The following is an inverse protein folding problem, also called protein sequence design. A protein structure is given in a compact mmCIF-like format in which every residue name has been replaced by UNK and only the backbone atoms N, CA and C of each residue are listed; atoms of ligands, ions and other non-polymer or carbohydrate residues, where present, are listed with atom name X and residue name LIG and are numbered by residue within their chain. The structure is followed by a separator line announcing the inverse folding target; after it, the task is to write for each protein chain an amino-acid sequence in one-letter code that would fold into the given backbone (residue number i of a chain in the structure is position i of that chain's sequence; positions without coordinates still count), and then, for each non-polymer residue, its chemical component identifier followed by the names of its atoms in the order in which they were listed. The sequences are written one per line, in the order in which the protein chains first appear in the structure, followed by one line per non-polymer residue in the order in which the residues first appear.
data_IF_308774320650
#
_entry.id   IF_308774320650
#
_cell.length_a   1.000
_cell.length_b   1.000
_cell.length_c   1.000
_cell.angle_alpha   90.00
_cell.angle_beta   90.00
_cell.angle_gamma   90.00
#
_symmetry.space_group_name_H-M   'P 1'
#
loop_
_entity.id
_entity.type
_entity.pdbx_description
1 polymer ?
#
# COMPACT_ATOMS: atom_id res chain seq x y z
N UNK A 1 -23.93 -3.45 68.07
CA UNK A 1 -23.23 -2.92 67.39
C UNK A 1 -22.43 -3.75 66.45
N UNK A 2 -22.97 -4.15 64.69
CA UNK A 2 -21.93 -4.97 63.80
C UNK A 2 -21.32 -4.13 62.76
N UNK A 3 -20.52 -4.38 63.20
CA UNK A 3 -19.80 -3.83 61.36
C UNK A 3 -20.20 -4.58 59.87
N UNK A 4 -20.81 -4.20 59.33
CA UNK A 4 -20.58 -4.45 58.06
C UNK A 4 -19.46 -3.97 56.72
N UNK A 5 -18.81 -5.37 56.70
CA UNK A 5 -17.58 -4.95 55.91
C UNK A 5 -18.17 -5.21 54.69
N UNK A 6 -17.96 -3.60 53.62
CA UNK A 6 -18.60 -3.93 52.38
C UNK A 6 -16.86 -4.42 51.60
N UNK A 7 -17.64 -5.44 50.62
CA UNK A 7 -16.83 -5.83 49.52
C UNK A 7 -16.81 -5.54 48.21
N UNK A 8 -16.01 -4.49 48.29
CA UNK A 8 -15.66 -4.24 46.64
C UNK A 8 -15.07 -4.64 45.57
N UNK A 9 -16.01 -5.54 44.91
CA UNK A 9 -15.37 -6.16 44.33
C UNK A 9 -15.00 -5.37 42.77
N UNK A 10 -13.40 -5.51 42.58
CA UNK A 10 -12.79 -4.21 41.17
C UNK A 10 -12.99 -5.39 40.33
N UNK A 11 -13.67 -5.24 39.30
CA UNK A 11 -13.82 -5.45 37.79
C UNK A 11 -12.85 -4.95 36.80
N UNK A 12 -11.58 -5.84 36.46
CA UNK A 12 -10.53 -5.23 36.04
C UNK A 12 -10.96 -5.79 34.58
N UNK A 13 -11.76 -4.73 33.73
CA UNK A 13 -11.82 -5.23 32.44
C UNK A 13 -10.47 -5.21 31.89
N UNK A 14 -10.28 -6.34 31.24
CA UNK A 14 -8.98 -6.44 30.59
C UNK A 14 -9.54 -5.62 28.91
N UNK A 15 -8.67 -4.68 28.70
CA UNK A 15 -8.99 -4.38 27.13
C UNK A 15 -8.15 -5.11 26.54
N UNK A 16 -8.26 -5.82 25.85
CA UNK A 16 -7.62 -6.51 24.53
C UNK A 16 -7.60 -5.54 23.51
N UNK A 17 -6.39 -5.48 23.31
CA UNK A 17 -6.53 -4.66 21.61
C UNK A 17 -6.37 -5.80 20.70
N UNK A 18 -7.89 -5.17 20.11
CA UNK A 18 -7.97 -5.66 18.63
C UNK A 18 -6.95 -5.22 17.53
N UNK A 19 -6.41 -6.26 17.53
CA UNK A 19 -5.16 -6.04 16.49
C UNK A 19 -6.29 -6.31 14.72
N UNK A 20 -5.96 -5.07 14.29
CA UNK A 20 -6.85 -5.19 12.58
C UNK A 20 -6.17 -6.56 12.21
N UNK A 21 -7.36 -7.42 11.95
CA UNK A 21 -7.26 -8.56 11.51
C UNK A 21 -7.08 -8.60 9.53
N UNK A 22 -7.18 -7.49 8.77
CA UNK A 22 -7.57 -6.98 7.70
C UNK A 22 -5.86 -7.80 7.16
N UNK A 23 -4.84 -7.37 7.22
CA UNK A 23 -3.45 -7.65 6.69
C UNK A 23 -3.12 -9.09 6.35
N UNK A 24 -3.88 -9.81 7.67
CA UNK A 24 -3.65 -10.91 7.92
C UNK A 24 -3.86 -12.10 6.68
N UNK A 25 -5.29 -11.38 6.25
CA UNK A 25 -6.14 -11.99 5.47
C UNK A 25 -6.02 -12.35 3.90
N UNK A 26 -5.01 -11.27 3.65
CA UNK A 26 -4.78 -10.88 2.08
C UNK A 26 -3.27 -11.31 1.76
N UNK A 27 -2.24 -11.79 2.89
CA UNK A 27 -1.28 -12.89 2.37
C UNK A 27 -1.33 -13.88 2.65
N UNK A 28 -2.82 -14.59 3.18
CA UNK A 28 -3.53 -15.89 2.59
C UNK A 28 -3.80 -16.29 1.57
N UNK A 29 -4.22 -15.65 0.58
CA UNK A 29 -4.93 -15.48 -0.38
C UNK A 29 -4.40 -16.23 -1.80
N UNK A 30 -3.14 -15.69 -1.52
CA UNK A 30 -2.53 -16.29 -2.31
C UNK A 30 -1.40 -17.56 -2.24
N UNK A 31 -1.46 -17.94 -0.92
CA UNK A 31 -1.08 -19.19 -0.56
C UNK A 31 -0.83 -20.46 -0.72
N UNK A 32 -0.87 -21.18 -1.27
CA UNK A 32 -0.76 -22.66 -1.18
C UNK A 32 -1.15 -22.75 -3.16
N UNK A 33 -1.32 -21.48 -3.96
CA UNK A 33 -1.93 -21.56 -5.12
C UNK A 33 -0.65 -21.52 -6.27
N UNK A 34 -1.53 -22.38 -7.14
CA UNK A 34 -0.53 -22.24 -8.51
C UNK A 34 -0.47 -21.20 -9.07
N UNK A 35 0.86 -21.08 -9.72
CA UNK A 35 0.83 -19.90 -10.94
C UNK A 35 -0.44 -19.39 -11.91
N UNK A 36 -0.98 -20.45 -11.92
CA UNK A 36 -2.21 -20.68 -12.96
C UNK A 36 -3.48 -20.14 -12.54
N UNK A 37 -3.35 -20.51 -11.17
CA UNK A 37 -4.81 -20.13 -10.28
C UNK A 37 -4.48 -19.05 -10.08
N UNK A 38 -3.44 -18.07 -9.78
CA UNK A 38 -2.78 -16.67 -9.55
C UNK A 38 -3.45 -15.97 -11.03
N UNK A 39 -3.08 -16.20 -12.15
CA UNK A 39 -3.36 -15.59 -13.28
C UNK A 39 -4.59 -15.38 -13.98
N UNK A 40 -5.22 -16.37 -13.20
CA UNK A 40 -6.83 -16.98 -13.16
C UNK A 40 -7.75 -16.12 -12.56
N UNK A 41 -7.07 -15.57 -11.28
CA UNK A 41 -7.92 -14.79 -10.36
C UNK A 41 -7.51 -13.20 -10.55
N UNK A 42 -6.37 -12.65 -11.54
CA UNK A 42 -6.24 -11.50 -11.89
C UNK A 42 -6.47 -10.79 -12.34
N UNK A 43 -7.59 -11.52 -13.50
CA UNK A 43 -9.06 -10.95 -14.19
C UNK A 43 -8.59 -10.25 -15.22
N UNK A 44 -9.12 -8.80 -15.38
CA UNK A 44 -9.11 -7.65 -16.24
C UNK A 44 -7.78 -6.92 -15.50
N UNK A 45 -6.36 -6.77 -15.92
CA UNK A 45 -5.69 -5.80 -15.57
C UNK A 45 -5.60 -4.58 -16.27
N UNK A 46 -5.11 -3.52 -15.68
CA UNK A 46 -4.74 -2.18 -15.76
C UNK A 46 -3.42 -2.05 -15.67
N UNK A 47 -3.36 -0.81 -16.68
CA UNK A 47 -1.56 -0.33 -15.97
C UNK A 47 -1.08 0.94 -15.81
N UNK A 48 -0.95 0.89 -14.51
CA UNK A 48 -0.61 2.80 -13.75
C UNK A 48 0.87 3.25 -14.64
N UNK A 49 0.89 3.18 -16.46
CA UNK A 49 1.81 3.67 -16.96
C UNK A 49 2.45 5.31 -16.91
N UNK A 50 2.97 5.31 -17.49
CA UNK A 50 3.52 6.75 -17.07
C UNK A 50 3.65 7.85 -16.54
N UNK A 51 3.70 7.09 -14.68
CA UNK A 51 3.45 7.82 -13.28
C UNK A 51 4.96 7.60 -13.08
N UNK A 52 4.89 6.58 -12.04
CA UNK A 52 5.75 6.50 -11.49
C UNK A 52 7.19 5.67 -12.20
N UNK A 53 7.27 5.11 -13.43
CA UNK A 53 8.16 4.35 -14.40
C UNK A 53 8.40 6.10 -15.42
N UNK A 54 8.04 7.25 -15.03
CA UNK A 54 8.05 8.41 -15.93
C UNK A 54 9.53 9.14 -15.41
N UNK A 55 10.14 9.71 -16.36
CA UNK A 55 11.36 10.38 -15.94
C UNK A 55 11.25 11.46 -16.66
N UNK A 56 12.44 12.40 -16.20
CA UNK A 56 12.13 13.26 -16.49
C UNK A 56 11.50 14.66 -15.62
N UNK A 57 11.28 14.44 -14.22
CA UNK A 57 10.75 15.50 -13.05
C UNK A 57 11.79 16.16 -12.33
N UNK A 58 11.93 16.41 -11.59
CA UNK A 58 12.78 17.05 -10.65
C UNK A 58 12.42 15.93 -9.13
N UNK A 59 13.58 15.56 -9.53
CA UNK A 59 13.89 14.32 -8.11
C UNK A 59 13.64 15.01 -6.56
N UNK A 60 13.96 16.60 -6.55
CA UNK A 60 13.54 16.99 -5.51
C UNK A 60 11.77 17.00 -5.00
N UNK A 61 10.55 16.71 -5.78
CA UNK A 61 9.37 16.14 -5.51
C UNK A 61 8.90 15.20 -5.84
N UNK A 62 8.80 14.09 -5.10
CA UNK A 62 8.75 12.65 -5.35
C UNK A 62 7.50 12.56 -6.26
N UNK A 63 6.66 13.37 -6.14
CA UNK A 63 5.14 13.38 -7.05
C UNK A 63 5.48 14.00 -8.07
N UNK A 64 6.24 14.80 -8.66
CA UNK A 64 6.69 15.57 -10.02
C UNK A 64 7.24 14.30 -10.93
N UNK A 65 7.83 13.58 -10.86
CA UNK A 65 7.64 12.76 -12.22
C UNK A 65 6.65 11.79 -12.50
N UNK A 66 5.72 11.62 -11.92
CA UNK A 66 3.77 11.19 -12.12
C UNK A 66 3.86 12.07 -13.48
N UNK A 67 3.66 13.51 -13.31
CA UNK A 67 3.38 14.25 -14.56
C UNK A 67 4.42 14.62 -15.34
N UNK A 68 5.62 14.39 -15.65
CA UNK A 68 6.95 14.33 -16.19
C UNK A 68 6.43 14.22 -17.79
N UNK A 69 5.51 13.04 -18.13
CA UNK A 69 4.90 12.72 -19.06
C UNK A 69 3.44 13.13 -19.86
N UNK A 70 3.16 13.94 -18.73
CA UNK A 70 1.82 14.52 -19.01
C UNK A 70 0.40 14.35 -18.33
N UNK A 71 0.83 12.90 -17.67
CA UNK A 71 0.00 12.20 -17.03
C UNK A 71 -0.33 13.28 -15.77
N UNK A 72 -1.88 13.17 -15.57
CA UNK A 72 -1.87 13.31 -14.20
C UNK A 72 -1.66 12.81 -12.74
N UNK A 73 -1.71 13.70 -11.55
CA UNK A 73 -1.32 13.01 -10.54
C UNK A 73 -2.04 11.91 -9.87
N UNK A 74 -1.49 10.55 -9.70
CA UNK A 74 -2.10 9.63 -8.90
C UNK A 74 -2.69 10.04 -7.34
N UNK A 75 -4.02 9.68 -7.84
CA UNK A 75 -5.17 10.27 -6.46
C UNK A 75 -6.06 9.10 -6.08
N UNK A 76 -6.40 8.54 -4.95
CA UNK A 76 -7.30 7.83 -4.69
C UNK A 76 -8.57 7.28 -5.49
N UNK A 77 -9.10 8.83 -5.38
CA UNK A 77 -10.27 8.60 -6.60
C UNK A 77 -9.83 8.18 -7.98
N UNK A 78 -8.43 8.16 -8.68
CA UNK A 78 -8.48 7.44 -9.63
C UNK A 78 -8.25 5.77 -9.49
N UNK A 79 -8.08 5.36 -8.81
CA UNK A 79 -8.33 3.81 -8.30
C UNK A 79 -9.50 3.57 -7.91
N UNK A 80 -10.59 4.25 -7.41
CA UNK A 80 -11.70 3.61 -7.08
C UNK A 80 -12.27 3.66 -8.72
N UNK A 81 -12.12 5.20 -9.36
CA UNK A 81 -12.48 4.60 -11.34
C UNK A 81 -12.04 3.71 -11.58
N UNK A 82 -11.03 3.07 -11.71
CA UNK A 82 -9.83 2.14 -12.28
C UNK A 82 -11.22 1.16 -11.88
N UNK A 83 -11.55 0.44 -10.34
CA UNK A 83 -11.88 -0.67 -9.88
C UNK A 83 -13.73 -0.48 -10.46
N UNK A 84 -14.49 0.78 -10.27
CA UNK A 84 -15.60 0.97 -10.77
C UNK A 84 -15.56 0.31 -12.15
N UNK A 85 -14.38 0.67 -13.27
CA UNK A 85 -14.35 0.12 -14.46
C UNK A 85 -14.11 -1.17 -14.50
N UNK A 86 -14.37 -1.90 -13.30
CA UNK A 86 -14.49 -3.23 -13.63
C UNK A 86 -12.98 -4.11 -13.45
N UNK A 87 -11.95 -3.29 -13.67
CA UNK A 87 -10.44 -4.43 -13.86
C UNK A 87 -10.26 -4.49 -11.97
N UNK A 88 -9.85 -5.71 -12.03
CA UNK A 88 -9.55 -6.17 -11.00
C UNK A 88 -7.94 -6.36 -10.39
N UNK A 89 -6.75 -6.15 -11.29
CA UNK A 89 -5.53 -6.11 -10.84
C UNK A 89 -4.75 -4.71 -11.51
N UNK A 90 -4.16 -4.17 -10.76
CA UNK A 90 -3.23 -2.72 -11.39
C UNK A 90 -1.85 -3.33 -11.47
N UNK A 91 -0.73 -3.27 -12.72
CA UNK A 91 0.59 -3.22 -12.74
C UNK A 91 1.10 -1.43 -12.16
N UNK A 92 1.79 -1.49 -12.04
CA UNK A 92 2.71 -0.22 -11.03
C UNK A 92 3.81 -0.39 -11.71
N UNK A 93 4.37 -0.17 -12.76
CA UNK A 93 5.58 0.01 -13.20
C UNK A 93 6.41 1.12 -12.43
N UNK A 94 7.68 1.11 -12.07
CA UNK A 94 8.66 2.12 -11.04
C UNK A 94 9.57 1.91 -11.62
N UNK A 95 10.10 3.74 -11.81
CA UNK A 95 11.62 3.84 -12.50
C UNK A 95 12.30 4.43 -11.24
N UNK A 96 13.54 3.48 -10.65
CA UNK A 96 14.12 3.64 -9.32
C UNK A 96 15.21 4.08 -9.38
N UNK A 97 15.69 4.48 -10.64
CA UNK A 97 17.20 4.49 -10.92
C UNK A 97 17.62 6.16 -10.41
N UNK A 98 16.56 6.73 -10.38
CA UNK A 98 16.51 8.25 -10.23
C UNK A 98 16.80 8.86 -8.75
N UNK A 99 15.90 8.00 -7.97
CA UNK A 99 15.68 8.12 -6.43
C UNK A 99 17.02 7.26 -5.87
N UNK A 100 17.86 6.44 -6.71
CA UNK A 100 18.88 5.60 -5.84
C UNK A 100 20.11 6.21 -5.60
N UNK A 101 20.83 5.78 -4.60
CA UNK A 101 22.23 6.17 -4.49
C UNK A 101 23.18 6.03 -5.23
N UNK A 102 24.30 6.76 -5.84
CA UNK A 102 25.34 6.61 -6.76
C UNK A 102 26.61 6.25 -5.79
N UNK A 103 26.43 5.97 -4.76
CA UNK A 103 28.06 5.70 -3.79
C UNK A 103 28.10 4.01 -3.75
N UNK A 104 27.61 3.29 -4.54
CA UNK A 104 27.83 1.96 -4.65
C UNK A 104 26.87 0.95 -3.74
N UNK A 105 26.06 1.88 -2.39
CA UNK A 105 25.06 1.14 -2.11
C UNK A 105 23.93 0.69 -3.13
N UNK A 106 23.86 1.67 -3.79
CA UNK A 106 21.96 1.41 -4.58
C UNK A 106 20.81 1.65 -3.43
N UNK A 107 21.00 2.57 -2.67
CA UNK A 107 19.90 2.83 -1.56
C UNK A 107 18.99 3.51 -2.29
N UNK A 108 17.82 3.10 -2.42
CA UNK A 108 16.77 3.97 -2.26
C UNK A 108 16.77 4.93 -1.44
N UNK A 109 15.94 6.28 -2.04
CA UNK A 109 15.71 7.30 -0.57
C UNK A 109 14.47 7.00 -0.54
N UNK A 110 13.99 7.13 1.04
CA UNK A 110 13.10 6.79 1.93
C UNK A 110 11.70 7.87 1.45
N UNK A 111 11.83 8.75 1.14
CA UNK A 111 11.00 9.61 0.83
C UNK A 111 9.76 9.28 -0.99
N UNK A 112 10.80 8.82 -1.70
CA UNK A 112 10.61 7.83 -2.93
C UNK A 112 9.61 6.69 -2.60
N UNK A 113 10.50 5.80 -1.92
CA UNK A 113 10.01 4.59 -1.48
C UNK A 113 8.75 4.73 -0.48
N UNK A 114 8.61 5.57 0.08
CA UNK A 114 7.02 5.70 0.76
C UNK A 114 6.22 6.33 0.17
N UNK A 115 6.68 6.90 -0.69
CA UNK A 115 5.47 7.43 -1.61
C UNK A 115 5.39 6.32 -2.84
N UNK A 116 5.85 5.34 -3.43
CA UNK A 116 5.38 4.41 -3.93
C UNK A 116 4.89 3.08 -3.00
N UNK A 117 4.81 3.28 -1.84
CA UNK A 117 4.40 2.76 -0.60
C UNK A 117 2.86 2.75 -0.14
N UNK A 118 2.47 4.43 -0.53
CA UNK A 118 1.27 5.35 -0.74
C UNK A 118 0.54 4.99 -1.82
N UNK A 119 1.16 4.67 -2.96
CA UNK A 119 0.28 4.23 -3.94
C UNK A 119 -0.57 3.08 -4.26
N UNK A 120 0.62 1.96 -3.17
CA UNK A 120 0.73 0.59 -3.46
C UNK A 120 -0.81 -0.34 -2.42
N UNK A 121 -0.97 0.72 -1.18
CA UNK A 121 -2.17 0.87 -0.16
C UNK A 121 -3.46 1.58 -0.47
#
# INVERSE_FOLDING_TARGET
MQNMRKWIALFLTMLLPVLPAAAEEESTMLTGKTATEIVEMMGFGWNLGNTLDATGGNTADVTAQEQSWGNAKITPELMVRVKDAGFDTIRIPVTWYRYTSDDGTYTIREDFLQHVHEVVE
#
